data_IF_338552572327
#
_entry.id   IF_338552572327
#
_cell.length_a   1.000
_cell.length_b   1.000
_cell.length_c   1.000
_cell.angle_alpha   90.00
_cell.angle_beta   90.00
_cell.angle_gamma   90.00
#
_symmetry.space_group_name_H-M   'P 1'
#
loop_
_entity.id
_entity.type
_entity.pdbx_description
1 polymer ?
#
# COMPACT_ATOMS: atom_id res chain seq x y z
N UNK A 1 -2.31 8.41 -17.76
CA UNK A 1 -2.39 8.31 -18.30
C UNK A 1 -1.47 7.49 -19.14
N UNK A 2 -2.07 6.84 -19.12
CA UNK A 2 -1.13 6.30 -19.74
C UNK A 2 -0.54 5.96 -20.62
N UNK A 3 -0.85 5.84 -20.87
CA UNK A 3 -0.04 5.32 -21.22
C UNK A 3 0.43 5.92 -21.73
N UNK A 4 0.73 5.71 -21.78
CA UNK A 4 1.40 5.78 -22.66
C UNK A 4 1.72 5.69 -23.42
N UNK A 5 1.26 5.20 -22.65
CA UNK A 5 2.20 5.28 -23.50
C UNK A 5 2.36 5.38 -23.86
N UNK A 6 2.29 5.52 -24.13
CA UNK A 6 2.83 5.16 -25.14
C UNK A 6 2.98 5.24 -25.70
N UNK A 7 2.92 4.98 -25.48
CA UNK A 7 2.60 4.31 -25.99
C UNK A 7 3.19 4.30 -26.65
N UNK A 8 2.95 4.40 -27.02
CA UNK A 8 3.27 3.93 -27.74
C UNK A 8 3.72 4.14 -28.83
N UNK A 9 3.61 3.92 -29.81
CA UNK A 9 4.52 3.82 -30.30
C UNK A 9 4.96 3.95 -31.09
N UNK A 10 5.07 3.09 -31.73
CA UNK A 10 5.57 3.41 -32.34
C UNK A 10 5.81 2.35 -33.23
N UNK A 11 6.04 2.35 -33.29
CA UNK A 11 6.15 1.93 -33.77
C UNK A 11 6.08 0.34 -34.09
N UNK A 12 6.33 0.52 -34.18
CA UNK A 12 6.01 -0.45 -34.87
C UNK A 12 5.40 -1.59 -34.52
N UNK A 13 5.10 -1.16 -34.69
CA UNK A 13 4.31 -2.59 -34.14
C UNK A 13 4.51 -4.03 -33.92
N UNK A 14 6.23 -4.17 -33.67
CA UNK A 14 6.68 -5.05 -32.77
C UNK A 14 6.58 -4.95 -31.77
N UNK A 15 6.45 -3.55 -31.45
CA UNK A 15 6.44 -3.22 -29.81
C UNK A 15 5.61 -3.21 -29.05
N UNK A 16 4.06 -3.57 -30.10
CA UNK A 16 2.75 -3.51 -29.61
C UNK A 16 2.51 -5.00 -28.36
N UNK A 17 3.18 -6.28 -29.24
CA UNK A 17 2.63 -6.95 -28.45
C UNK A 17 3.82 -7.46 -27.24
N UNK A 18 5.01 -7.05 -27.50
CA UNK A 18 6.10 -6.70 -26.11
C UNK A 18 5.44 -5.66 -25.18
N UNK A 19 4.99 -4.43 -25.39
CA UNK A 19 4.12 -3.75 -24.63
C UNK A 19 3.01 -4.31 -23.70
N UNK A 20 1.87 -4.89 -24.29
CA UNK A 20 1.04 -5.77 -24.39
C UNK A 20 1.44 -6.87 -23.02
N UNK A 21 2.51 -7.44 -23.51
CA UNK A 21 3.08 -8.65 -22.39
C UNK A 21 3.62 -8.11 -21.17
N UNK A 22 4.03 -6.69 -21.33
CA UNK A 22 4.88 -6.34 -20.24
C UNK A 22 3.79 -5.67 -19.34
N UNK A 23 3.05 -5.01 -19.71
CA UNK A 23 1.84 -4.18 -19.29
C UNK A 23 1.40 -5.81 -18.11
N UNK A 24 0.66 -6.52 -18.82
CA UNK A 24 -0.01 -7.54 -17.80
C UNK A 24 0.78 -8.47 -17.11
N UNK A 25 2.08 -8.68 -17.27
CA UNK A 25 2.82 -8.98 -16.44
C UNK A 25 3.06 -8.29 -15.10
N UNK A 26 3.51 -7.06 -15.27
CA UNK A 26 4.32 -5.79 -14.61
C UNK A 26 3.45 -5.74 -13.49
N UNK A 27 1.80 -5.29 -13.63
CA UNK A 27 0.94 -4.77 -12.83
C UNK A 27 0.26 -5.24 -11.83
N UNK A 28 0.04 -6.47 -11.99
CA UNK A 28 -0.62 -7.29 -10.80
C UNK A 28 -0.14 -7.56 -9.55
N UNK A 29 -0.79 -7.09 -8.44
CA UNK A 29 -0.48 -6.63 -6.93
C UNK A 29 -1.71 -8.01 -6.18
N UNK A 30 -0.63 -8.42 -5.20
CA UNK A 30 -1.62 -8.95 -4.59
C UNK A 30 -2.24 -8.21 -3.62
N UNK A 31 -3.70 -8.56 -3.25
CA UNK A 31 -3.98 -7.72 -2.25
C UNK A 31 -4.18 -8.76 -1.23
N UNK A 32 -4.12 -8.26 0.08
CA UNK A 32 -3.73 -8.53 1.62
C UNK A 32 -5.24 -8.13 2.37
N UNK A 33 -5.97 -9.10 3.22
CA UNK A 33 -6.95 -8.80 3.87
C UNK A 33 -6.37 -8.79 5.09
N UNK A 34 -7.08 -9.25 6.34
CA UNK A 34 -6.33 -9.47 7.14
C UNK A 34 -5.40 -10.42 7.46
N UNK A 35 -4.08 -10.35 8.51
CA UNK A 35 -3.13 -10.77 8.41
C UNK A 35 -3.11 -11.91 9.64
N UNK A 36 -2.57 -13.44 9.74
CA UNK A 36 -3.04 -14.37 10.25
C UNK A 36 -1.91 -14.08 11.51
N UNK A 37 -2.39 -14.09 12.69
CA UNK A 37 -0.74 -13.84 13.60
C UNK A 37 -0.18 -15.07 13.36
N UNK A 38 1.30 -15.17 13.40
CA UNK A 38 2.43 -16.22 13.57
C UNK A 38 2.39 -16.64 12.05
N UNK A 39 2.24 -15.93 11.32
CA UNK A 39 2.62 -16.02 9.42
C UNK A 39 3.58 -15.17 9.22
N UNK A 40 4.00 -15.17 8.00
CA UNK A 40 4.38 -14.29 7.01
C UNK A 40 3.31 -13.36 6.63
N UNK A 41 4.05 -12.20 6.28
CA UNK A 41 2.80 -10.85 5.54
C UNK A 41 2.12 -11.18 4.57
N UNK A 42 2.77 -12.35 3.34
CA UNK A 42 2.69 -12.69 2.11
C UNK A 42 2.19 -14.09 2.20
N UNK A 43 1.77 -14.40 3.47
CA UNK A 43 0.95 -15.42 3.29
C UNK A 43 -0.10 -16.09 2.37
N UNK A 44 -0.36 -17.09 1.68
CA UNK A 44 -1.31 -17.56 1.30
C UNK A 44 -2.56 -17.31 1.68
N UNK A 45 -2.89 -17.18 2.84
CA UNK A 45 -3.93 -16.98 3.63
C UNK A 45 -4.30 -15.47 3.85
N UNK A 46 -3.13 -14.79 3.67
CA UNK A 46 -3.72 -13.38 4.27
C UNK A 46 -4.36 -12.61 2.52
N UNK A 47 -3.93 -13.33 1.42
CA UNK A 47 -4.52 -12.95 -0.16
C UNK A 47 -5.70 -13.36 -0.04
N UNK A 48 -6.53 -11.94 -0.51
CA UNK A 48 -7.93 -11.97 -0.99
C UNK A 48 -8.23 -11.74 -2.68
N UNK A 49 -6.91 -11.68 -3.25
CA UNK A 49 -7.11 -10.69 -4.55
C UNK A 49 -6.22 -9.98 -5.37
N UNK A 50 -6.08 -9.96 -6.36
CA UNK A 50 -5.07 -9.41 -7.26
C UNK A 50 -5.58 -7.81 -7.46
N UNK A 51 -4.92 -7.06 -8.12
CA UNK A 51 -5.31 -5.55 -8.44
C UNK A 51 -4.47 -5.09 -9.65
N UNK A 52 -4.84 -4.95 -10.43
CA UNK A 52 -4.15 -4.51 -11.81
C UNK A 52 -3.72 -2.68 -11.32
N UNK A 53 -2.34 -2.35 -11.65
CA UNK A 53 -2.01 -1.84 -10.87
C UNK A 53 -0.79 -0.83 -12.23
N UNK A 54 -1.11 0.47 -12.62
CA UNK A 54 -0.85 0.73 -13.97
C UNK A 54 0.31 2.25 -13.36
N UNK A 55 0.93 2.10 -12.28
CA UNK A 55 1.46 3.58 -11.85
C UNK A 55 2.56 3.21 -12.24
N UNK A 56 3.71 4.11 -11.18
CA UNK A 56 4.95 4.51 -11.95
C UNK A 56 5.70 2.75 -10.60
N UNK A 57 5.98 2.00 -10.26
CA UNK A 57 6.64 0.62 -9.80
C UNK A 57 7.64 0.32 -10.92
N UNK A 58 8.54 0.35 -10.35
CA UNK A 58 9.87 0.24 -10.28
C UNK A 58 10.58 -0.78 -9.91
N UNK A 59 9.68 -1.53 -9.18
CA UNK A 59 10.22 -2.83 -8.51
C UNK A 59 9.20 -3.97 -8.06
N UNK A 60 9.16 -5.02 -7.96
CA UNK A 60 8.09 -5.89 -7.05
C UNK A 60 7.61 -5.96 -6.15
N UNK A 61 7.69 -4.91 -5.19
CA UNK A 61 7.71 -4.91 -3.78
C UNK A 61 6.41 -4.26 -3.38
N UNK A 62 5.01 -4.26 -4.40
CA UNK A 62 4.20 -3.83 -4.37
C UNK A 62 3.00 -5.12 -3.65
N UNK A 63 2.54 -4.35 -2.81
CA UNK A 63 1.25 -5.31 -2.67
C UNK A 63 0.04 -3.80 -1.79
N UNK A 64 -1.39 -4.78 -2.00
CA UNK A 64 -2.09 -3.88 -1.52
C UNK A 64 -3.19 -4.10 -0.04
N UNK A 65 -3.46 -3.23 0.47
CA UNK A 65 -4.01 -3.11 1.72
C UNK A 65 -5.65 -3.11 1.95
N UNK A 66 -6.51 -3.93 2.35
CA UNK A 66 -7.49 -3.83 2.28
C UNK A 66 -7.59 -2.87 3.76
N UNK A 67 -8.25 -1.16 3.81
CA UNK A 67 -8.60 -0.82 4.91
C UNK A 67 -9.70 -1.02 5.89
N UNK A 68 -9.39 -1.29 7.02
CA UNK A 68 -10.32 -1.36 8.02
C UNK A 68 -10.97 -0.60 8.85
N UNK A 69 -12.23 -0.28 8.85
CA UNK A 69 -12.64 1.38 9.90
C UNK A 69 -12.44 2.65 9.50
N UNK A 70 -11.98 3.56 10.23
CA UNK A 70 -12.54 4.93 9.71
C UNK A 70 -11.16 5.80 10.79
N UNK A 71 -10.40 5.46 11.17
CA UNK A 71 -9.21 5.73 11.66
C UNK A 71 -8.42 6.62 10.59
N UNK A 72 -8.52 6.56 9.42
CA UNK A 72 -8.12 7.89 8.63
C UNK A 72 -8.85 8.62 7.51
N UNK A 73 -10.40 8.72 8.15
CA UNK A 73 -11.24 9.36 7.59
C UNK A 73 -11.03 10.30 7.44
N UNK A 74 -10.34 11.47 7.66
CA UNK A 74 -10.06 12.77 7.72
C UNK A 74 -9.05 12.74 6.14
N UNK A 75 -8.40 11.61 6.18
CA UNK A 75 -6.67 11.94 5.41
C UNK A 75 -8.06 11.56 4.05
N UNK A 76 -9.13 11.10 4.35
CA UNK A 76 -9.85 10.19 2.42
C UNK A 76 -9.73 8.86 2.51
N UNK A 77 -9.24 7.99 3.58
CA UNK A 77 -9.04 6.73 3.19
C UNK A 77 -10.14 6.00 4.00
N UNK A 78 -10.78 5.47 3.35
CA UNK A 78 -12.19 4.89 3.98
C UNK A 78 -12.57 3.21 3.94
N UNK A 79 -13.35 3.02 4.69
CA UNK A 79 -13.58 1.40 5.38
C UNK A 79 -14.03 0.87 3.67
N UNK A 80 -12.87 -0.37 3.90
CA UNK A 80 -12.46 -0.99 2.25
C UNK A 80 -12.01 -0.49 1.24
N UNK A 81 -11.61 0.70 1.20
CA UNK A 81 -10.61 0.78 0.54
C UNK A 81 -9.23 -0.02 0.08
N UNK A 82 -8.51 0.13 -1.00
CA UNK A 82 -7.28 -0.50 -1.18
C UNK A 82 -6.38 0.29 -0.90
N UNK A 83 -4.96 0.15 -0.20
CA UNK A 83 -4.49 0.75 -0.54
C UNK A 83 -2.86 0.30 -0.95
N UNK A 84 -2.26 0.90 -1.77
CA UNK A 84 -1.35 0.24 -2.70
C UNK A 84 -0.02 0.89 -1.97
N UNK A 85 0.88 -0.31 -1.25
CA UNK A 85 2.21 -0.25 -0.49
C UNK A 85 3.38 -0.43 -0.98
N UNK A 86 4.17 0.14 -0.97
CA UNK A 86 5.53 0.07 -1.77
C UNK A 86 6.33 -0.29 -0.79
N UNK A 87 6.87 -1.47 -0.39
CA UNK A 87 7.85 -2.18 0.87
C UNK A 87 8.84 -1.67 0.27
N UNK A 88 9.37 -1.38 -0.82
CA UNK A 88 10.86 -1.04 -0.75
C UNK A 88 10.85 0.81 -0.16
N UNK A 89 9.97 1.61 0.17
CA UNK A 89 10.35 2.42 0.43
C UNK A 89 9.41 2.64 1.97
N UNK A 90 10.41 3.11 3.27
CA UNK A 90 10.24 3.44 4.42
C UNK A 90 9.41 4.62 4.60
N UNK A 91 8.35 4.77 5.17
CA UNK A 91 7.18 6.14 5.69
C UNK A 91 8.26 7.04 6.35
N UNK A 92 9.01 8.46 5.89
CA UNK A 92 9.28 9.23 6.36
C UNK A 92 8.14 10.01 7.27
N UNK A 93 8.73 11.01 8.11
CA UNK A 93 8.07 11.69 8.56
C UNK A 93 6.50 12.27 7.83
N UNK A 94 5.52 12.56 8.34
CA UNK A 94 4.87 13.07 7.33
C UNK A 94 3.68 12.23 6.30
N UNK A 95 4.24 10.72 5.91
CA UNK A 95 4.12 10.28 5.56
C UNK A 95 2.74 9.31 5.57
N UNK A 96 2.01 8.84 4.77
CA UNK A 96 0.87 7.56 5.32
C UNK A 96 2.14 6.22 5.47
N UNK A 97 1.89 5.72 5.93
CA UNK A 97 2.08 4.19 5.90
C UNK A 97 1.63 2.94 6.32
N UNK A 98 1.84 1.91 5.98
CA UNK A 98 1.48 0.46 6.66
C UNK A 98 2.35 0.03 7.78
N UNK A 99 2.09 -0.46 8.54
CA UNK A 99 2.37 -1.16 10.14
C UNK A 99 2.15 -1.89 10.38
N UNK A 100 2.88 -2.93 11.12
CA UNK A 100 1.82 -4.18 11.75
C UNK A 100 2.83 -4.17 13.18
N UNK A 101 1.63 -4.26 13.82
CA UNK A 101 1.74 -3.97 15.34
C UNK A 101 1.44 -5.46 15.87
N UNK A 102 2.67 -5.80 16.83
CA UNK A 102 2.43 -7.07 17.71
C UNK A 102 2.52 -8.10 16.95
N UNK A 103 2.61 -7.86 15.36
CA UNK A 103 2.88 -8.93 14.64
C UNK A 103 1.51 -9.81 14.31
N UNK A 104 0.61 -9.34 14.68
CA UNK A 104 -0.50 -9.54 14.39
C UNK A 104 -1.67 -8.87 13.63
N UNK A 105 -1.03 -7.45 13.75
CA UNK A 105 -2.65 -6.26 13.31
C UNK A 105 -1.62 -5.74 12.00
N UNK A 106 -1.94 -5.41 10.86
CA UNK A 106 -1.87 -4.68 9.54
C UNK A 106 -2.32 -3.41 10.05
N UNK A 107 -1.90 -2.07 10.19
CA UNK A 107 -2.60 -0.73 10.11
C UNK A 107 -2.19 0.36 9.31
N UNK A 108 -2.94 1.19 8.83
CA UNK A 108 -2.50 2.36 7.89
C UNK A 108 -2.44 3.78 8.66
N UNK A 109 -1.66 4.43 8.94
CA UNK A 109 -1.08 5.88 9.74
C UNK A 109 -0.24 6.72 9.09
N UNK A 110 -0.60 7.76 9.38
CA UNK A 110 0.52 8.63 9.22
C UNK A 110 1.74 8.47 10.04
N UNK A 111 2.86 8.23 10.13
CA UNK A 111 3.78 8.68 11.23
C UNK A 111 4.75 9.70 11.22
N UNK A 112 5.05 10.46 12.50
CA UNK A 112 5.29 11.63 12.57
C UNK A 112 6.03 11.67 13.88
N UNK A 113 6.81 12.98 13.94
CA UNK A 113 7.65 12.57 15.28
C UNK A 113 7.08 13.95 15.85
N UNK A 114 7.02 13.85 17.29
CA UNK A 114 6.38 14.50 18.46
C UNK A 114 7.43 14.75 19.19
N UNK A 115 7.77 15.89 19.95
CA UNK A 115 9.04 15.67 20.83
C UNK A 115 9.65 14.90 21.11
N UNK A 116 10.75 14.91 19.94
CA UNK A 116 11.59 13.69 19.64
C UNK A 116 11.13 12.43 19.71
N UNK A 117 9.78 12.17 20.02
CA UNK A 117 9.48 10.78 19.61
C UNK A 117 8.54 10.48 18.20
N UNK A 118 8.76 9.30 17.50
CA UNK A 118 7.83 8.98 16.60
C UNK A 118 6.30 8.23 17.11
N UNK A 119 5.70 8.72 16.41
CA UNK A 119 4.07 8.33 16.45
C UNK A 119 3.79 7.76 15.12
N UNK A 120 3.04 7.01 15.71
CA UNK A 120 1.57 6.66 14.72
C UNK A 120 0.64 7.44 14.57
N UNK A 121 -0.17 8.14 13.95
CA UNK A 121 -1.19 9.06 13.85
C UNK A 121 -2.26 9.22 13.42
N UNK A 122 -3.48 8.89 13.40
CA UNK A 122 -4.80 8.34 12.98
C UNK A 122 -5.34 9.55 12.24
N UNK A 123 -5.77 9.87 11.23
CA UNK A 123 -6.62 10.93 10.45
C UNK A 123 -7.84 11.07 11.27
N UNK A 124 -8.38 10.98 12.40
CA UNK A 124 -9.55 11.16 13.03
C UNK A 124 -9.13 11.29 14.54
N UNK A 125 -10.19 12.17 14.87
CA UNK A 125 -9.96 12.45 16.32
C UNK A 125 -10.53 12.34 17.18
N UNK A 126 -11.08 10.82 16.63
CA UNK A 126 -11.77 9.83 17.99
C UNK A 126 -10.40 8.77 18.13
N UNK A 127 -9.70 8.31 17.55
CA UNK A 127 -8.71 7.91 17.97
C UNK A 127 -7.01 8.50 18.31
N UNK A 128 -6.31 7.62 19.18
CA UNK A 128 -5.23 8.34 19.45
C UNK A 128 -4.08 8.18 18.82
N UNK A 129 -3.21 8.75 19.17
CA UNK A 129 -1.51 8.63 18.80
C UNK A 129 -0.69 7.22 19.28
N UNK A 130 -0.03 6.38 18.93
CA UNK A 130 0.68 5.09 19.31
C UNK A 130 1.76 5.51 19.26
N UNK A 131 2.53 5.46 20.33
CA UNK A 131 4.06 5.75 20.48
C UNK A 131 4.43 4.54 19.57
N UNK A 132 5.49 4.77 18.72
CA UNK A 132 6.34 3.51 18.25
C UNK A 132 7.40 3.16 18.66
N UNK A 133 7.42 1.58 18.95
CA UNK A 133 8.24 1.03 19.79
C UNK A 133 8.29 -0.32 18.86
N UNK A 134 9.51 -1.25 19.51
CA UNK A 134 9.38 -2.17 19.19
C UNK A 134 8.73 -3.02 18.68
N UNK A 135 7.44 -3.06 18.50
CA UNK A 135 6.38 -3.91 19.11
C UNK A 135 5.68 -3.38 17.06
N UNK A 136 6.16 -1.83 16.64
CA UNK A 136 5.85 -1.88 15.72
C UNK A 136 7.06 -2.02 14.55
N UNK A 137 6.10 -2.81 13.14
CA UNK A 137 6.85 -2.90 12.02
C UNK A 137 6.82 -2.14 10.99
N UNK A 138 7.54 -1.16 10.14
CA UNK A 138 7.10 -0.94 9.01
C UNK A 138 6.74 -2.26 8.40
N UNK A 139 5.84 -1.71 7.38
CA UNK A 139 5.20 -2.85 6.12
C UNK A 139 5.97 -2.06 4.78
N UNK A 140 5.92 -0.40 4.65
CA UNK A 140 6.59 0.18 3.59
C UNK A 140 5.13 1.40 3.89
N UNK A 141 5.72 2.11 2.59
CA UNK A 141 4.82 3.79 2.17
C UNK A 141 3.92 3.43 1.23
N UNK A 142 2.51 4.37 2.02
CA UNK A 142 1.56 4.20 1.10
C UNK A 142 1.71 4.95 -0.37
N UNK A 143 1.26 4.67 -1.63
CA UNK A 143 1.57 5.36 -2.66
C UNK A 143 0.44 5.93 -3.27
N UNK A 144 -0.57 4.88 -3.42
CA UNK A 144 -1.68 5.04 -4.20
C UNK A 144 -2.88 4.56 -3.50
N UNK A 145 -4.41 4.60 -3.45
CA UNK A 145 -5.75 4.54 -3.48
C UNK A 145 -6.07 3.94 -4.66
N UNK A 146 -6.86 3.12 -4.55
CA UNK A 146 -7.92 2.37 -5.14
C UNK A 146 -9.42 2.26 -4.58
N UNK A 147 -10.32 2.70 -5.25
CA UNK A 147 -12.24 2.78 -4.72
C UNK A 147 -12.98 2.84 -5.41
N UNK A 148 -13.88 1.29 -5.47
CA UNK A 148 -14.97 0.97 -6.10
C UNK A 148 -15.98 2.49 -6.35
N UNK A 149 -16.45 2.95 -6.84
CA UNK A 149 -17.85 3.39 -6.60
C UNK A 149 -19.06 2.95 -6.83
#
# INVERSE_FOLDING_TARGET
>A
KLINLGLLNKGKNISRSLQSNTLNKKYSIPILGEISAGQPLIAEENYIGELPYFGNATNNELMALKINGDSMIDAGLFDKDLVVIDRSLKPADGDIGAFLIHNTEATVKYIDTINGKKYLIPANKNYENVLVDENIISIGKVISLFRDM
#
